data_IF_149779610084
#
_entry.id   IF_149779610084
#
_cell.length_a   1.000
_cell.length_b   1.000
_cell.length_c   1.000
_cell.angle_alpha   90.00
_cell.angle_beta   90.00
_cell.angle_gamma   90.00
#
_symmetry.space_group_name_H-M   'P 1'
#
loop_
_entity.id
_entity.type
_entity.pdbx_description
1 polymer ?
#
# COMPACT_ATOMS: atom_id res chain seq x y z
N UNK A 1 16.60 -29.46 0.72
CA UNK A 1 15.65 -29.60 1.77
C UNK A 1 16.25 -29.31 2.98
N UNK A 2 17.41 -29.23 3.35
CA UNK A 2 18.53 -29.01 5.00
C UNK A 2 18.83 -27.57 4.44
N UNK A 3 19.24 -27.19 3.46
CA UNK A 3 19.65 -25.47 3.15
C UNK A 3 18.48 -24.61 3.12
N UNK A 4 17.39 -24.34 3.14
CA UNK A 4 15.48 -24.26 2.97
C UNK A 4 15.73 -23.60 4.02
N UNK A 5 15.82 -24.49 5.44
CA UNK A 5 15.04 -24.26 7.05
C UNK A 5 16.30 -23.53 7.54
N UNK A 6 17.45 -23.56 6.98
CA UNK A 6 18.75 -22.81 7.62
C UNK A 6 18.75 -21.40 6.81
N UNK A 7 18.95 -21.00 5.64
CA UNK A 7 18.14 -19.50 5.65
C UNK A 7 17.00 -18.60 5.66
N UNK A 8 16.51 -19.48 5.92
CA UNK A 8 14.89 -18.95 6.41
C UNK A 8 14.81 -18.50 8.00
N UNK A 9 15.94 -18.95 8.38
CA UNK A 9 16.15 -18.55 9.93
C UNK A 9 16.79 -17.64 10.41
N UNK A 10 17.81 -17.54 8.85
CA UNK A 10 18.33 -16.22 9.17
C UNK A 10 17.65 -15.20 8.50
N UNK A 11 16.65 -15.45 7.61
CA UNK A 11 16.15 -14.82 7.15
C UNK A 11 15.37 -14.15 7.82
N UNK A 12 14.30 -14.94 8.79
CA UNK A 12 13.78 -14.61 9.74
C UNK A 12 14.72 -13.49 10.75
N UNK A 13 15.87 -14.03 10.95
CA UNK A 13 16.70 -13.12 12.57
C UNK A 13 16.95 -12.03 12.35
N UNK A 14 16.90 -11.70 10.56
CA UNK A 14 17.26 -10.60 9.79
C UNK A 14 16.02 -9.43 9.74
N UNK A 15 15.01 -10.11 9.70
CA UNK A 15 13.70 -9.16 9.61
C UNK A 15 13.31 -8.72 11.24
N UNK A 16 13.68 -10.09 12.63
CA UNK A 16 13.62 -9.10 13.95
C UNK A 16 14.70 -7.80 14.05
N UNK A 17 15.25 -8.00 13.35
CA UNK A 17 16.43 -7.02 13.58
C UNK A 17 15.65 -5.31 13.22
N UNK A 18 15.09 -5.45 11.88
CA UNK A 18 14.90 -4.26 10.90
C UNK A 18 13.38 -4.00 11.42
N UNK A 19 12.56 -5.22 12.00
CA UNK A 19 10.78 -4.76 12.91
C UNK A 19 10.98 -3.70 13.27
N UNK A 20 11.78 -3.00 14.17
CA UNK A 20 11.44 -1.68 15.12
C UNK A 20 11.33 -0.37 14.39
N UNK A 21 11.97 -0.76 12.68
CA UNK A 21 12.29 0.41 11.94
C UNK A 21 11.57 0.57 10.77
N UNK A 22 10.52 -0.61 10.41
CA UNK A 22 9.98 -1.34 9.58
C UNK A 22 8.21 0.05 9.86
N UNK A 23 7.62 0.30 10.82
CA UNK A 23 6.65 0.59 11.03
C UNK A 23 7.00 2.21 10.84
N UNK A 24 8.10 2.75 10.91
CA UNK A 24 8.43 4.28 10.92
C UNK A 24 8.49 4.71 9.21
N UNK A 25 8.99 3.59 8.79
CA UNK A 25 9.05 3.71 7.44
C UNK A 25 7.79 3.27 6.19
N UNK A 26 7.35 2.40 6.56
CA UNK A 26 6.36 2.40 6.05
C UNK A 26 4.75 3.70 6.67
N UNK A 27 5.12 4.05 7.38
CA UNK A 27 3.98 4.66 8.25
C UNK A 27 4.75 6.27 7.18
N UNK A 28 6.07 6.18 6.89
CA UNK A 28 6.33 7.43 5.78
C UNK A 28 5.81 7.28 4.36
N UNK A 29 5.85 5.72 4.27
CA UNK A 29 5.56 5.30 2.63
C UNK A 29 4.39 5.86 2.44
N UNK A 30 3.41 5.64 3.56
CA UNK A 30 1.77 5.51 3.45
C UNK A 30 1.35 6.99 3.04
N UNK A 31 2.22 7.96 4.38
CA UNK A 31 2.23 9.41 4.11
C UNK A 31 2.34 9.91 2.56
N UNK A 32 3.28 9.57 1.80
CA UNK A 32 3.74 9.67 0.64
C UNK A 32 2.86 9.39 -0.20
N UNK A 33 2.79 8.49 -0.42
CA UNK A 33 1.03 7.80 -1.05
C UNK A 33 0.16 8.65 -1.06
N UNK A 34 -0.54 9.38 0.44
CA UNK A 34 -1.56 10.09 0.47
C UNK A 34 -1.41 11.49 -0.64
N UNK A 35 -0.11 11.65 -0.15
CA UNK A 35 0.30 13.28 -0.83
C UNK A 35 -0.03 12.93 -2.57
N UNK A 36 0.61 12.21 -3.11
CA UNK A 36 0.92 11.95 -3.94
C UNK A 36 -0.51 11.79 -5.08
N UNK A 37 -1.90 11.01 -4.28
CA UNK A 37 -2.47 10.58 -4.86
C UNK A 37 -3.77 12.11 -4.77
N UNK A 38 -3.31 13.13 -3.87
CA UNK A 38 -4.47 13.97 -3.46
C UNK A 38 -3.72 15.01 -4.34
N UNK A 39 -2.63 15.53 -4.11
CA UNK A 39 -1.98 16.43 -5.13
C UNK A 39 -1.97 16.08 -6.87
N UNK A 40 -1.62 15.05 -7.16
CA UNK A 40 -1.33 14.80 -8.67
C UNK A 40 -2.40 13.88 -8.88
N UNK A 41 -3.00 12.55 -8.57
CA UNK A 41 -3.69 12.05 -9.33
C UNK A 41 -4.68 12.31 -9.44
N UNK A 42 -5.92 12.85 -8.27
CA UNK A 42 -6.51 13.45 -8.14
C UNK A 42 -7.00 14.60 -9.19
N UNK A 43 -6.26 15.90 -9.05
CA UNK A 43 -6.36 16.87 -10.22
C UNK A 43 -5.95 16.47 -11.56
N UNK A 44 -5.06 15.21 -12.08
CA UNK A 44 -5.19 14.63 -13.50
C UNK A 44 -6.01 14.25 -13.57
N UNK A 45 -6.74 13.37 -13.10
CA UNK A 45 -8.18 12.54 -13.42
C UNK A 45 -9.02 13.50 -13.55
N UNK A 46 -9.52 14.66 -12.75
CA UNK A 46 -9.77 15.42 -13.25
C UNK A 46 -9.76 16.40 -14.48
N UNK A 47 -8.77 16.83 -14.78
CA UNK A 47 -8.42 17.73 -16.11
C UNK A 47 -8.89 17.06 -17.37
N UNK A 48 -9.23 15.56 -17.43
CA UNK A 48 -10.21 15.19 -18.57
C UNK A 48 -11.48 15.86 -18.49
N UNK A 49 -12.10 16.34 -17.66
CA UNK A 49 -13.48 16.42 -17.62
C UNK A 49 -14.74 15.74 -17.46
N UNK A 50 -14.59 14.82 -17.06
CA UNK A 50 -14.91 13.47 -16.59
C UNK A 50 -14.86 13.43 -15.07
N UNK A 51 -14.88 14.81 -14.35
CA UNK A 51 -15.08 14.11 -12.33
C UNK A 51 -16.26 13.37 -11.99
N UNK A 52 -17.02 13.48 -12.62
CA UNK A 52 -18.19 12.17 -11.91
C UNK A 52 -17.69 11.04 -11.96
N UNK A 53 -16.93 10.47 -13.34
CA UNK A 53 -17.10 9.56 -13.60
C UNK A 53 -15.58 8.82 -13.00
N UNK A 54 -14.29 10.24 -12.80
CA UNK A 54 -13.17 9.63 -12.10
C UNK A 54 -13.56 9.15 -10.29
N UNK A 55 -14.61 10.15 -10.14
CA UNK A 55 -14.87 10.12 -8.89
C UNK A 55 -15.63 8.87 -8.12
N UNK A 56 -16.41 8.49 -9.21
CA UNK A 56 -17.13 7.01 -9.05
C UNK A 56 -16.23 5.87 -8.94
N UNK A 57 -15.46 5.78 -10.05
CA UNK A 57 -14.28 4.88 -10.21
C UNK A 57 -13.11 5.19 -8.80
N UNK A 58 -12.72 5.89 -8.40
CA UNK A 58 -12.28 6.06 -7.37
C UNK A 58 -12.98 5.70 -6.07
N UNK A 59 -14.32 5.73 -5.44
CA UNK A 59 -15.21 5.08 -4.67
C UNK A 59 -15.06 3.53 -5.12
N UNK A 60 -15.19 3.17 -6.16
CA UNK A 60 -15.67 1.30 -6.63
C UNK A 60 -14.35 0.80 -6.00
N UNK A 61 -13.01 1.68 -6.23
CA UNK A 61 -11.89 0.68 -6.06
C UNK A 61 -11.25 0.94 -4.47
N UNK A 62 -11.95 2.23 -3.64
CA UNK A 62 -11.43 2.32 -2.92
C UNK A 62 -12.68 1.22 -1.94
N UNK A 63 -13.91 0.76 -2.39
CA UNK A 63 -14.56 -0.42 -1.78
C UNK A 63 -14.04 -1.87 -2.18
N UNK A 64 -13.72 -1.71 -3.45
CA UNK A 64 -12.97 -2.83 -3.88
C UNK A 64 -11.50 -2.97 -2.97
N UNK A 65 -10.51 -2.09 -2.37
CA UNK A 65 -9.56 -2.94 -1.87
C UNK A 65 -9.86 -2.74 -0.20
N UNK A 66 -11.05 -1.86 0.38
CA UNK A 66 -11.48 -2.63 2.30
C UNK A 66 -12.23 -4.04 1.32
N UNK A 67 -12.77 -4.15 0.81
CA UNK A 67 -13.64 -5.56 0.58
C UNK A 67 -12.40 -6.60 0.84
N UNK A 68 -11.48 -6.30 -0.24
CA UNK A 68 -9.94 -7.68 -0.20
C UNK A 68 -9.39 -7.13 1.15
N UNK A 69 -9.00 -6.17 1.98
CA UNK A 69 -8.50 -6.32 2.85
C UNK A 69 -9.18 -6.77 4.19
N UNK A 70 -10.88 -7.22 4.13
CA UNK A 70 -11.30 -7.53 5.13
C UNK A 70 -11.80 -9.37 5.04
N UNK A 71 -11.59 -9.26 3.03
CA UNK A 71 -11.45 -10.63 3.38
C UNK A 71 -10.17 -11.50 3.19
N UNK A 72 -8.93 -10.92 3.17
CA UNK A 72 -8.08 -11.73 2.98
C UNK A 72 -6.88 -11.61 4.29
N UNK A 73 -7.34 -10.46 4.97
CA UNK A 73 -6.52 -9.91 6.28
C UNK A 73 -7.77 -10.59 7.63
#
# INVERSE_FOLDING_TARGET
AIVEPIFAVIGAAFVILVYPILPYALAFAAGAMIFIVVEEVIPESHRGGNVDIATMGLIIGFIVMMSLDVSLG
#
